data_IF_279544222079
#
_entry.id   IF_279544222079
#
_cell.length_a   1.000
_cell.length_b   1.000
_cell.length_c   1.000
_cell.angle_alpha   90.00
_cell.angle_beta   90.00
_cell.angle_gamma   90.00
#
_symmetry.space_group_name_H-M   'P 1'
#
loop_
_entity.id
_entity.type
_entity.pdbx_description
1 polymer ?
#
# COMPACT_ATOMS: atom_id res chain seq x y z
N UNK A 1 -4.93 26.93 -89.25
CA UNK A 1 -5.71 25.87 -88.54
C UNK A 1 -4.64 25.08 -87.82
N UNK A 2 -5.14 24.98 -86.62
CA UNK A 2 -4.18 24.51 -85.81
C UNK A 2 -4.59 24.82 -84.39
N UNK A 3 -5.33 25.68 -83.81
CA UNK A 3 -5.44 25.98 -82.52
C UNK A 3 -5.88 24.59 -81.79
N UNK A 4 -5.06 24.31 -80.32
CA UNK A 4 -4.57 25.58 -79.07
C UNK A 4 -5.29 25.00 -77.83
N UNK A 5 -4.28 24.93 -76.91
CA UNK A 5 -4.83 24.69 -75.54
C UNK A 5 -3.41 24.16 -74.70
N UNK A 6 -2.11 25.05 -74.60
CA UNK A 6 -1.22 24.60 -73.48
C UNK A 6 -1.94 24.53 -72.15
N UNK A 7 -1.71 23.47 -71.54
CA UNK A 7 -2.17 23.77 -70.24
C UNK A 7 -0.68 23.28 -69.50
N UNK A 8 -0.34 24.13 -68.56
CA UNK A 8 0.20 24.64 -67.61
C UNK A 8 0.19 23.68 -66.39
N UNK A 9 1.70 23.45 -65.68
CA UNK A 9 1.64 23.16 -63.84
C UNK A 9 0.76 22.07 -63.60
N UNK A 10 1.59 21.33 -62.67
CA UNK A 10 2.21 21.14 -61.89
C UNK A 10 3.79 19.92 -61.52
N UNK A 11 4.98 19.90 -61.08
CA UNK A 11 5.39 18.81 -60.89
C UNK A 11 4.65 18.53 -59.75
N UNK A 12 4.43 16.85 -59.61
CA UNK A 12 4.38 16.20 -58.32
C UNK A 12 5.18 16.42 -57.26
N UNK A 13 5.25 17.11 -55.94
CA UNK A 13 6.29 17.28 -54.82
C UNK A 13 6.69 16.33 -54.53
N UNK A 14 7.60 15.76 -55.03
CA UNK A 14 8.58 14.84 -54.02
C UNK A 14 8.03 14.89 -52.50
N UNK A 15 7.36 14.47 -52.24
CA UNK A 15 7.71 14.47 -50.45
C UNK A 15 8.70 13.30 -50.42
N UNK A 16 9.84 13.48 -49.79
CA UNK A 16 11.25 12.75 -49.30
C UNK A 16 10.36 12.07 -47.97
N UNK A 17 9.99 11.15 -47.83
CA UNK A 17 9.87 10.13 -46.74
C UNK A 17 10.90 9.92 -46.12
N UNK A 18 11.22 10.67 -45.37
CA UNK A 18 12.00 10.34 -44.66
C UNK A 18 11.83 9.32 -43.68
N UNK A 19 11.87 7.79 -44.05
CA UNK A 19 12.18 6.92 -42.80
C UNK A 19 12.86 6.98 -41.78
N UNK A 20 12.72 7.95 -40.73
CA UNK A 20 13.14 7.82 -39.56
C UNK A 20 12.93 5.88 -38.93
N UNK A 21 13.19 5.03 -39.67
CA UNK A 21 12.64 3.60 -38.96
C UNK A 21 13.89 3.58 -37.55
N UNK A 22 14.09 4.43 -36.82
CA UNK A 22 14.55 4.56 -35.21
C UNK A 22 13.51 3.58 -34.12
N UNK A 23 13.34 2.98 -33.97
CA UNK A 23 12.61 2.18 -32.55
C UNK A 23 12.41 3.08 -31.78
N UNK A 24 10.89 3.91 -31.24
CA UNK A 24 11.12 4.47 -30.06
C UNK A 24 11.77 4.15 -29.23
N UNK A 25 12.47 4.84 -28.68
CA UNK A 25 13.59 4.94 -27.61
C UNK A 25 13.27 4.22 -26.67
N UNK A 26 13.26 2.83 -25.82
CA UNK A 26 12.49 2.37 -24.80
C UNK A 26 12.25 3.25 -24.00
N UNK A 27 11.63 3.68 -22.89
CA UNK A 27 11.11 4.13 -22.08
C UNK A 27 11.95 3.76 -21.10
N UNK A 28 13.06 4.57 -20.65
CA UNK A 28 13.79 4.22 -19.08
C UNK A 28 12.67 3.09 -18.36
N UNK A 29 13.36 2.33 -17.87
CA UNK A 29 13.01 0.93 -16.99
C UNK A 29 12.24 1.90 -15.47
N UNK A 30 11.17 2.14 -15.03
CA UNK A 30 10.31 3.13 -14.12
C UNK A 30 11.52 2.58 -13.08
N UNK A 31 12.00 3.61 -11.97
CA UNK A 31 12.77 3.42 -11.21
C UNK A 31 12.51 1.97 -9.91
N UNK A 32 12.89 1.32 -9.98
CA UNK A 32 12.47 0.20 -8.81
C UNK A 32 11.96 0.69 -7.40
N UNK A 33 11.13 0.08 -6.50
CA UNK A 33 10.56 1.10 -5.75
C UNK A 33 11.88 0.94 -4.59
N UNK A 34 12.28 2.05 -4.05
CA UNK A 34 13.31 2.59 -3.34
C UNK A 34 12.92 1.65 -2.11
N UNK A 35 12.79 0.67 -1.70
CA UNK A 35 13.14 -0.32 -0.40
C UNK A 35 14.30 -0.66 -0.27
N UNK A 36 15.66 0.20 0.41
CA UNK A 36 16.39 -0.48 1.12
C UNK A 36 15.92 -1.62 1.92
N UNK A 37 16.70 -2.77 1.14
CA UNK A 37 16.12 -4.01 2.07
C UNK A 37 16.82 -3.96 3.72
N UNK A 38 15.93 -4.09 4.49
CA UNK A 38 16.10 -3.85 5.64
C UNK A 38 16.50 -5.72 5.65
N UNK A 39 17.49 -5.32 6.81
CA UNK A 39 17.89 -7.13 7.17
C UNK A 39 16.46 -7.13 8.29
N UNK A 40 17.15 -8.60 7.95
CA UNK A 40 16.39 -9.30 8.76
C UNK A 40 16.11 -9.42 10.50
N UNK A 41 16.92 -9.34 11.13
CA UNK A 41 17.51 -8.98 12.15
C UNK A 41 16.58 -7.61 12.90
N UNK A 42 16.50 -6.84 11.82
CA UNK A 42 15.56 -5.55 12.36
C UNK A 42 14.42 -5.52 12.28
N UNK A 43 14.13 -6.45 11.10
CA UNK A 43 12.40 -6.88 11.15
C UNK A 43 11.86 -6.97 12.25
N UNK A 44 12.68 -8.44 12.60
CA UNK A 44 12.27 -9.21 14.01
C UNK A 44 12.05 -8.39 14.92
N UNK A 45 12.87 -7.16 15.31
CA UNK A 45 13.12 -6.54 16.35
C UNK A 45 11.98 -5.59 16.60
N UNK A 46 11.54 -4.63 15.11
CA UNK A 46 10.42 -4.66 14.80
C UNK A 46 9.22 -4.87 15.07
N UNK A 47 9.25 -5.89 14.98
CA UNK A 47 7.69 -6.78 15.17
C UNK A 47 7.24 -7.18 16.66
N UNK A 48 8.67 -7.27 16.95
CA UNK A 48 8.48 -8.16 18.66
C UNK A 48 8.43 -6.69 19.26
N UNK A 49 8.83 -5.49 19.11
CA UNK A 49 8.60 -4.11 19.56
C UNK A 49 6.49 -3.93 19.38
N UNK A 50 6.28 -3.94 17.78
CA UNK A 50 5.12 -3.92 17.25
C UNK A 50 3.89 -4.79 18.24
N UNK A 51 4.08 -6.13 18.38
CA UNK A 51 3.56 -7.00 19.19
C UNK A 51 3.88 -7.09 20.47
N UNK A 52 4.47 -6.49 20.68
CA UNK A 52 4.32 -6.15 22.86
C UNK A 52 3.21 -4.89 22.95
N UNK A 53 3.55 -3.82 21.97
CA UNK A 53 2.56 -2.69 22.00
C UNK A 53 0.97 -2.91 21.54
N UNK A 54 1.08 -3.85 20.91
CA UNK A 54 -0.94 -4.52 20.56
C UNK A 54 -1.09 -5.04 21.49
N UNK A 55 -0.50 -6.23 22.23
CA UNK A 55 -1.02 -7.21 23.59
C UNK A 55 -1.07 -6.17 24.62
N UNK A 56 0.22 -4.83 25.00
CA UNK A 56 -0.27 -3.89 26.14
C UNK A 56 -1.78 -2.89 25.44
N UNK A 57 -1.52 -2.74 24.48
CA UNK A 57 -3.16 -1.78 23.99
C UNK A 57 -4.12 -2.53 24.27
N UNK A 58 -4.16 -4.02 23.90
CA UNK A 58 -5.32 -5.09 23.81
C UNK A 58 -5.95 -5.19 24.63
N UNK A 59 -5.12 -5.18 25.73
CA UNK A 59 -5.28 -5.57 27.41
C UNK A 59 -5.91 -4.23 28.35
N UNK A 60 -5.32 -3.11 28.07
CA UNK A 60 -5.37 -1.68 28.59
C UNK A 60 -7.29 -1.49 28.93
N UNK A 61 -8.31 -1.77 28.39
CA UNK A 61 -9.81 -2.00 28.75
C UNK A 61 -10.01 -2.40 26.97
N UNK A 62 -11.48 -2.43 27.46
CA UNK A 62 -12.83 -3.24 26.39
C UNK A 62 -12.59 -2.07 25.77
N UNK A 63 -12.32 -1.31 25.32
CA UNK A 63 -12.40 -0.54 24.09
C UNK A 63 -10.90 0.03 23.57
N UNK A 64 -9.91 -0.09 24.32
CA UNK A 64 -8.34 -0.53 24.39
C UNK A 64 -8.06 -0.52 22.28
N UNK A 65 -8.62 -1.51 22.24
CA UNK A 65 -8.20 -2.05 20.76
C UNK A 65 -8.20 -0.94 19.54
N UNK A 66 -9.31 0.19 19.31
CA UNK A 66 -10.32 0.65 18.88
C UNK A 66 -9.00 1.65 18.04
N UNK A 67 -7.81 2.25 18.62
CA UNK A 67 -6.84 3.12 17.95
C UNK A 67 -5.80 2.21 17.82
N UNK A 68 -5.92 1.22 18.15
CA UNK A 68 -4.25 -0.18 17.67
C UNK A 68 -4.04 0.52 16.70
N UNK A 69 -4.92 0.36 15.55
CA UNK A 69 -4.30 0.72 14.00
C UNK A 69 -3.90 1.77 13.45
N UNK A 70 -4.10 2.86 14.16
CA UNK A 70 -3.70 4.21 13.61
C UNK A 70 -2.93 4.45 14.64
N UNK A 71 -2.61 4.02 15.96
CA UNK A 71 -0.88 4.53 16.94
C UNK A 71 -0.30 3.34 16.77
N UNK A 72 -0.19 2.19 15.69
CA UNK A 72 0.18 1.58 15.23
C UNK A 72 1.24 2.14 13.80
N UNK A 73 0.39 2.94 12.96
CA UNK A 73 0.57 3.34 11.39
C UNK A 73 1.56 4.48 12.09
N UNK A 74 1.02 5.18 12.98
CA UNK A 74 1.76 6.40 13.64
C UNK A 74 3.03 6.53 14.23
N UNK A 75 3.22 5.37 15.19
CA UNK A 75 4.40 4.86 15.74
C UNK A 75 5.73 4.40 14.51
N UNK A 76 5.24 3.47 13.88
CA UNK A 76 6.02 3.05 12.95
C UNK A 76 5.86 3.22 11.47
N UNK A 77 5.41 4.69 11.18
CA UNK A 77 5.41 5.05 9.68
C UNK A 77 6.30 4.19 8.49
N UNK A 78 7.46 3.89 8.60
CA UNK A 78 8.52 3.46 7.90
C UNK A 78 8.64 1.86 8.07
N UNK A 79 7.48 0.90 8.44
CA UNK A 79 7.34 -0.56 8.93
C UNK A 79 6.53 -0.79 7.54
N UNK A 80 6.72 -1.83 7.20
CA UNK A 80 6.03 -2.43 6.19
C UNK A 80 4.81 -2.60 5.93
N UNK A 81 3.26 -2.46 5.80
CA UNK A 81 2.33 -2.23 6.06
C UNK A 81 1.70 -3.93 6.33
N UNK A 82 2.19 -4.64 5.74
CA UNK A 82 2.26 -6.06 6.37
C UNK A 82 2.79 -6.87 8.01
N UNK A 83 4.03 -5.75 8.23
CA UNK A 83 4.43 -5.75 9.18
C UNK A 83 3.42 -5.89 10.89
N UNK A 84 2.68 -4.75 10.32
CA UNK A 84 1.70 -4.23 11.34
C UNK A 84 0.72 -5.20 11.28
N UNK A 85 0.25 -5.54 10.63
CA UNK A 85 -1.23 -7.06 10.17
C UNK A 85 -0.70 -7.95 10.93
N UNK A 86 0.82 -8.55 10.67
CA UNK A 86 1.74 -9.35 11.34
C UNK A 86 1.88 -9.65 12.99
N UNK A 87 2.41 -8.31 13.43
CA UNK A 87 2.28 -8.15 14.81
C UNK A 87 0.92 -8.36 15.48
N UNK A 88 -0.26 -7.45 14.98
CA UNK A 88 -1.65 -7.74 15.50
C UNK A 88 -1.74 -9.31 15.78
N UNK A 89 -1.80 -9.81 14.37
CA UNK A 89 -1.99 -11.32 14.71
C UNK A 89 -1.38 -12.06 15.58
N UNK A 90 -0.41 -12.02 15.61
CA UNK A 90 0.83 -12.42 16.39
C UNK A 90 -0.06 -12.18 17.95
N UNK A 91 0.22 -10.40 18.50
CA UNK A 91 -0.69 -10.44 19.73
C UNK A 91 -1.91 -11.23 19.96
N UNK A 92 -2.92 -11.08 19.20
CA UNK A 92 -4.36 -11.62 19.37
C UNK A 92 -4.04 -13.01 19.74
N UNK A 93 -3.24 -13.59 18.79
CA UNK A 93 -2.79 -15.20 18.88
C UNK A 93 -1.86 -15.84 20.69
N UNK A 94 -1.04 -14.91 20.81
CA UNK A 94 -0.63 -14.90 21.62
C UNK A 94 -1.55 -14.54 23.37
N UNK A 95 -2.64 -13.72 23.14
CA UNK A 95 -3.56 -13.42 24.16
C UNK A 95 -4.11 -14.97 24.20
N UNK A 96 -4.74 -15.40 22.71
CA UNK A 96 -5.50 -16.82 22.82
C UNK A 96 -4.93 -17.55 24.13
N UNK A 97 -3.66 -17.80 23.33
CA UNK A 97 -2.88 -19.11 24.33
C UNK A 97 -2.57 -18.64 25.98
N UNK A 98 -1.95 -17.51 25.73
CA UNK A 98 -2.00 -17.03 27.60
C UNK A 98 -3.24 -17.78 28.23
N UNK A 99 -4.30 -17.39 28.15
CA UNK A 99 -5.84 -17.23 28.94
C UNK A 99 -6.53 -18.55 28.50
N UNK A 100 -7.16 -18.86 30.09
CA UNK A 100 -8.12 -19.56 29.63
C UNK A 100 -9.35 -19.42 28.75
N UNK A 101 -10.16 -20.93 28.56
CA UNK A 101 -11.91 -20.08 28.21
C UNK A 101 -12.35 -19.63 29.05
N UNK A 102 -13.48 -18.62 28.20
CA UNK A 102 -14.25 -17.45 29.17
C UNK A 102 -13.20 -16.54 30.20
N UNK A 103 -12.48 -16.61 29.47
CA UNK A 103 -11.27 -15.15 30.32
C UNK A 103 -11.83 -13.72 29.15
N UNK A 104 -11.99 -12.91 30.04
CA UNK A 104 -12.50 -11.50 29.03
C UNK A 104 -11.23 -11.00 27.94
N UNK A 105 -10.38 -11.44 28.50
CA UNK A 105 -9.24 -11.13 27.75
C UNK A 105 -8.97 -11.64 26.08
N UNK A 106 -9.89 -12.85 25.90
CA UNK A 106 -10.49 -13.48 24.68
C UNK A 106 -11.49 -13.14 23.52
N UNK A 107 -11.95 -11.57 24.53
CA UNK A 107 -12.56 -10.48 23.94
C UNK A 107 -11.68 -9.29 22.89
N UNK A 108 -10.49 -9.10 23.66
CA UNK A 108 -9.11 -8.43 23.08
C UNK A 108 -8.52 -8.98 22.44
N UNK A 109 -8.83 -10.33 22.09
CA UNK A 109 -8.08 -11.04 21.03
C UNK A 109 -7.96 -11.01 19.98
N UNK A 110 -10.08 -11.47 20.10
CA UNK A 110 -10.80 -11.35 19.06
C UNK A 110 -10.89 -9.73 18.08
N UNK A 111 -10.74 -8.70 19.21
CA UNK A 111 -10.78 -7.21 18.79
C UNK A 111 -9.62 -6.81 17.74
N UNK A 112 -8.47 -7.77 18.47
CA UNK A 112 -7.28 -7.73 17.63
C UNK A 112 -7.37 -8.38 15.88
N UNK A 113 -7.68 -9.46 16.11
CA UNK A 113 -8.30 -10.29 14.29
C UNK A 113 -8.98 -9.42 13.83
N UNK A 114 -9.84 -8.64 14.73
CA UNK A 114 -11.04 -7.58 13.47
C UNK A 114 -9.67 -6.64 13.02
N UNK A 115 -8.97 -5.78 13.84
CA UNK A 115 -8.64 -4.67 13.28
C UNK A 115 -7.06 -5.47 12.95
N UNK A 116 -6.89 -6.59 12.37
CA UNK A 116 -5.63 -6.94 11.60
C UNK A 116 -6.45 -6.87 9.87
N UNK A 117 -7.75 -7.76 10.07
CA UNK A 117 -8.52 -7.39 9.09
C UNK A 117 -9.06 -6.22 8.49
N UNK A 118 -9.62 -5.42 9.22
CA UNK A 118 -9.50 -3.79 8.56
C UNK A 118 -8.50 -3.46 7.99
N UNK A 119 -7.28 -3.30 8.19
CA UNK A 119 -5.97 -2.85 7.48
C UNK A 119 -5.37 -4.01 6.52
N UNK A 120 -5.81 -5.17 6.89
CA UNK A 120 -6.11 -6.18 5.44
C UNK A 120 -6.63 -5.74 4.29
N UNK A 121 -8.12 -5.58 4.63
CA UNK A 121 -9.21 -5.10 3.50
C UNK A 121 -8.66 -3.37 2.92
N UNK A 122 -8.16 -2.87 3.85
CA UNK A 122 -7.48 -1.59 3.11
C UNK A 122 -6.42 -1.51 2.49
N UNK A 123 -5.41 -1.84 3.03
CA UNK A 123 -4.38 -2.48 2.18
C UNK A 123 -4.74 -3.43 1.01
N UNK A 124 -5.73 -4.57 1.04
CA UNK A 124 -5.91 -4.79 -0.43
C UNK A 124 -6.99 -3.79 -1.15
N UNK A 125 -7.31 -3.00 -0.91
CA UNK A 125 -8.50 -1.50 -1.65
C UNK A 125 -7.38 -1.13 -1.93
N UNK A 126 -5.86 -0.34 -1.51
CA UNK A 126 -4.97 0.50 -1.77
C UNK A 126 -4.34 -0.16 -3.05
N UNK A 127 -4.47 -1.67 -3.21
CA UNK A 127 -3.79 -2.15 -3.93
C UNK A 127 -4.02 -2.69 -5.08
N UNK A 128 -5.27 -2.57 -5.32
CA UNK A 128 -6.51 -2.83 -6.21
C UNK A 128 -6.65 -1.83 -6.61
N UNK A 129 -7.21 -0.70 -6.31
CA UNK A 129 -6.73 0.93 -6.72
C UNK A 129 -5.65 1.71 -7.18
N UNK A 130 -4.67 0.98 -6.99
CA UNK A 130 -3.01 1.04 -7.96
C UNK A 130 -2.82 2.51 -6.88
N UNK A 131 -3.11 2.53 -5.17
CA UNK A 131 -2.69 3.32 -4.52
C UNK A 131 -1.05 2.80 -3.91
N UNK A 132 -0.27 3.92 -3.49
CA UNK A 132 0.64 3.57 -2.53
C UNK A 132 0.53 2.73 -1.70
N UNK A 133 1.10 1.36 -0.88
CA UNK A 133 0.47 0.48 -0.25
C UNK A 133 2.00 -0.43 0.11
N UNK A 134 3.38 0.41 0.42
CA UNK A 134 4.69 -0.03 0.36
C UNK A 134 4.37 -0.21 2.34
N UNK A 135 4.29 0.66 2.54
CA UNK A 135 4.64 1.15 4.22
C UNK A 135 3.41 1.38 5.00
N UNK A 136 3.16 1.80 6.21
CA UNK A 136 2.35 2.22 7.03
C UNK A 136 1.71 3.38 6.87
N UNK A 137 2.81 4.35 6.68
CA UNK A 137 2.61 5.88 6.48
C UNK A 137 1.34 5.59 5.05
N UNK A 138 1.48 5.23 3.79
CA UNK A 138 0.27 4.94 3.04
C UNK A 138 -0.87 4.78 3.19
N UNK A 139 -0.96 4.39 4.53
CA UNK A 139 -2.70 3.93 5.29
C UNK A 139 -2.89 5.02 5.54
N UNK A 140 -2.30 6.36 6.33
CA UNK A 140 -2.44 7.45 6.65
C UNK A 140 -2.98 8.48 5.89
N UNK A 141 -1.76 8.66 4.41
CA UNK A 141 -2.59 9.30 3.10
C UNK A 141 -4.00 8.53 2.52
N UNK A 142 -4.10 7.25 2.70
CA UNK A 142 -5.32 6.95 2.17
C UNK A 142 -6.36 7.16 3.27
N UNK A 143 -6.17 7.09 4.28
CA UNK A 143 -7.68 7.63 5.28
C UNK A 143 -7.76 9.27 5.20
N UNK A 144 -6.83 9.99 5.08
CA UNK A 144 -7.20 11.10 4.56
C UNK A 144 -8.25 11.30 3.07
N UNK A 145 -8.19 11.00 2.26
CA UNK A 145 -8.72 10.80 0.76
C UNK A 145 -10.00 10.66 1.07
N UNK A 146 -10.53 9.24 2.06
CA UNK A 146 -11.89 9.08 2.25
C UNK A 146 -12.64 9.34 3.04
N UNK A 147 -14.00 10.37 2.35
CA UNK A 147 -14.72 10.58 3.83
C UNK A 147 -15.40 9.82 4.85
N UNK A 148 -15.49 8.03 4.62
CA UNK A 148 -15.85 7.00 5.01
C UNK A 148 -15.35 6.96 6.11
N UNK A 149 -13.88 6.82 6.18
CA UNK A 149 -12.45 6.71 7.67
C UNK A 149 -12.22 7.66 8.07
N UNK A 150 -13.09 8.61 8.26
CA UNK A 150 -13.13 9.84 9.78
C UNK A 150 -13.47 8.99 10.75
N UNK A 151 -14.26 7.95 10.74
CA UNK A 151 -15.80 7.47 12.14
C UNK A 151 -14.62 6.65 12.53
N UNK A 152 -13.92 5.90 11.86
CA UNK A 152 -13.35 4.89 13.10
C UNK A 152 -12.59 5.26 14.13
#
# INVERSE_FOLDING_TARGET
MGSGGQGTEEPVCAFAAGTDDSPPEAAPPLPAPRQTPLEAPVILDRIDAMTRHAIETLLDGPDGWRPLGRDLVARWPEARALELIFAIVSAAEAIETMFAPGSPALASAAAGYKVAALLGVDLFAMQSLGLPHHAAADFIAYWRSDPWFRLV
#
